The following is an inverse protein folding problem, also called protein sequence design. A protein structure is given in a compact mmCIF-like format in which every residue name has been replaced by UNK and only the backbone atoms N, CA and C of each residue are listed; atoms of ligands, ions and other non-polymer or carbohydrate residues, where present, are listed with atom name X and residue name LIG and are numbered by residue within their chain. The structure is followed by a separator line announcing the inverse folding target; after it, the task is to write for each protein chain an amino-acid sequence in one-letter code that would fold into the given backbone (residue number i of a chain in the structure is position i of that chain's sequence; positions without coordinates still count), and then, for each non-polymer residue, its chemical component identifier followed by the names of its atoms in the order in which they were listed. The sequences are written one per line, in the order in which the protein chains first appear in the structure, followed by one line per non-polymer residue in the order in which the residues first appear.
data_IF_595797199215
#
_entry.id   IF_595797199215
#
_cell.length_a   1.000
_cell.length_b   1.000
_cell.length_c   1.000
_cell.angle_alpha   90.00
_cell.angle_beta   90.00
_cell.angle_gamma   90.00
#
_symmetry.space_group_name_H-M   'P 1'
#
loop_
_entity.id
_entity.type
_entity.pdbx_description
1 polymer ?
#
# COMPACT_ATOMS: atom_id res chain seq x y z
N UNK A 1 5.75 17.71 12.25
CA UNK A 1 6.30 17.57 11.52
C UNK A 1 7.10 16.07 11.80
N UNK A 2 7.06 15.56 11.11
CA UNK A 2 6.89 13.79 10.96
C UNK A 2 8.52 13.61 11.03
N UNK A 3 9.13 12.97 12.21
CA UNK A 3 10.06 12.15 11.88
C UNK A 3 10.42 11.59 10.46
N UNK A 4 9.80 11.04 9.91
CA UNK A 4 10.15 10.32 8.16
C UNK A 4 10.28 11.48 7.11
N UNK A 5 9.87 12.69 7.49
CA UNK A 5 10.43 14.02 6.78
C UNK A 5 11.70 13.78 6.79
N UNK A 6 12.13 14.29 7.53
CA UNK A 6 13.72 14.30 8.16
C UNK A 6 14.88 13.52 7.27
N UNK A 7 14.27 12.09 7.16
CA UNK A 7 14.82 10.95 6.77
C UNK A 7 15.18 11.02 5.54
N UNK A 8 13.98 11.15 4.70
CA UNK A 8 14.31 11.39 2.99
C UNK A 8 14.87 12.71 2.66
N UNK A 9 14.44 13.72 3.39
CA UNK A 9 15.30 14.94 2.95
C UNK A 9 17.16 15.00 3.13
N UNK A 10 17.34 14.20 4.42
CA UNK A 10 18.54 13.71 4.27
C UNK A 10 19.58 13.40 3.67
N UNK A 11 18.50 12.03 2.97
CA UNK A 11 18.87 10.96 1.51
C UNK A 11 19.13 11.94 0.62
N UNK A 12 18.18 12.93 0.36
CA UNK A 12 18.46 13.75 -1.09
C UNK A 12 19.57 14.56 -0.92
N UNK A 13 19.80 15.09 0.34
CA UNK A 13 20.91 15.92 0.54
C UNK A 13 22.13 15.71 0.18
N UNK A 14 22.19 14.36 0.53
CA UNK A 14 23.85 13.40 0.23
C UNK A 14 23.77 13.38 -1.49
N UNK A 15 22.49 13.36 -1.87
CA UNK A 15 22.76 13.10 -4.12
C UNK A 15 23.33 14.51 -4.74
N UNK A 16 25.06 14.55 -4.13
CA UNK A 16 25.68 14.82 -5.87
C UNK A 16 25.74 14.74 -6.52
N UNK A 17 25.67 15.23 -7.66
CA UNK A 17 25.77 15.19 -8.95
C UNK A 17 27.00 14.15 -9.72
N UNK A 18 28.15 14.34 -8.63
CA UNK A 18 29.27 13.10 -8.43
C UNK A 18 28.13 11.95 -8.40
N UNK A 19 27.96 11.58 -6.86
CA UNK A 19 27.74 10.27 -6.31
C UNK A 19 26.33 9.97 -6.95
N UNK A 20 25.58 10.51 -8.00
CA UNK A 20 24.55 10.03 -8.97
C UNK A 20 25.70 9.40 -10.35
N UNK A 21 26.53 9.82 -10.54
CA UNK A 21 27.56 9.97 -12.00
C UNK A 21 27.94 7.76 -11.35
N UNK A 22 28.52 8.31 -10.14
CA UNK A 22 29.16 7.26 -9.56
C UNK A 22 28.06 5.47 -9.34
N UNK A 23 26.80 5.89 -9.12
CA UNK A 23 25.33 5.08 -9.32
C UNK A 23 25.54 4.94 -10.27
N UNK A 24 25.16 5.49 -11.26
CA UNK A 24 25.05 5.52 -12.78
C UNK A 24 26.37 4.53 -13.32
N UNK A 25 27.47 4.56 -12.89
CA UNK A 25 28.56 3.94 -13.78
C UNK A 25 28.98 2.57 -13.15
N UNK A 26 27.80 2.14 -12.03
CA UNK A 26 27.81 0.55 -12.03
C UNK A 26 27.04 -0.23 -13.01
N UNK A 27 25.99 0.41 -13.73
CA UNK A 27 25.09 0.05 -14.39
C UNK A 27 25.23 0.36 -15.80
N UNK A 28 25.55 1.20 -15.95
CA UNK A 28 25.59 1.71 -17.76
C UNK A 28 27.14 1.56 -18.08
N UNK A 29 27.80 1.19 -19.30
CA UNK A 29 28.96 1.51 -19.17
C UNK A 29 29.36 3.11 -20.50
N UNK A 30 30.18 3.52 -20.22
CA UNK A 30 29.62 5.02 -21.10
C UNK A 30 29.24 6.10 -20.57
N UNK A 31 28.45 6.71 -21.82
CA UNK A 31 27.72 7.65 -21.73
C UNK A 31 27.77 8.64 -20.74
N UNK A 32 29.52 9.14 -20.26
CA UNK A 32 29.42 10.20 -19.29
C UNK A 32 28.81 12.05 -18.96
N UNK A 33 28.70 11.92 -20.57
CA UNK A 33 27.90 13.51 -20.90
C UNK A 33 26.67 13.20 -20.58
N UNK A 34 25.87 12.58 -20.64
CA UNK A 34 24.09 11.95 -20.61
C UNK A 34 24.43 12.05 -18.79
N UNK A 35 25.12 10.49 -18.85
CA UNK A 35 25.15 10.63 -16.75
C UNK A 35 24.94 11.93 -16.29
N UNK A 36 26.09 12.76 -16.54
CA UNK A 36 26.17 14.00 -15.55
C UNK A 36 25.35 15.17 -16.12
N UNK A 37 24.87 15.28 -16.86
CA UNK A 37 23.97 16.01 -17.49
C UNK A 37 22.55 15.71 -16.82
N UNK A 38 21.90 14.43 -16.55
CA UNK A 38 20.97 13.56 -15.67
C UNK A 38 20.95 14.40 -14.32
N UNK A 39 22.90 14.13 -13.54
CA UNK A 39 22.77 14.11 -12.40
C UNK A 39 22.66 15.72 -12.04
N UNK A 40 23.27 16.96 -13.20
CA UNK A 40 22.87 17.77 -12.40
C UNK A 40 21.08 18.48 -13.08
N UNK A 41 20.72 17.84 -13.84
CA UNK A 41 19.12 18.45 -13.75
C UNK A 41 18.23 17.74 -12.65
N UNK A 42 18.58 16.68 -12.17
CA UNK A 42 18.33 15.96 -10.75
C UNK A 42 18.73 16.65 -9.53
N UNK A 43 19.93 17.00 -9.04
CA UNK A 43 20.31 18.16 -8.28
C UNK A 43 19.75 19.38 -8.21
N UNK A 44 19.36 19.79 -9.64
CA UNK A 44 18.62 21.08 -10.15
C UNK A 44 16.73 21.18 -9.06
N UNK A 45 16.60 19.30 -9.57
CA UNK A 45 15.19 19.45 -9.26
C UNK A 45 15.29 19.50 -7.85
N UNK A 46 16.00 18.78 -6.84
CA UNK A 46 16.41 18.94 -5.45
C UNK A 46 16.38 19.79 -5.11
N UNK A 47 17.24 20.87 -4.97
CA UNK A 47 16.95 22.43 -4.89
C UNK A 47 15.86 23.04 -5.21
N UNK A 48 15.15 22.69 -6.36
CA UNK A 48 13.93 24.05 -6.61
C UNK A 48 13.14 23.48 -5.13
N UNK A 49 12.84 21.90 -4.87
CA UNK A 49 12.12 21.41 -3.59
C UNK A 49 12.20 22.15 -2.64
N UNK A 50 13.27 22.91 -2.21
CA UNK A 50 14.03 23.63 -0.86
C UNK A 50 13.54 24.95 -1.34
N UNK A 51 13.19 26.06 -2.23
CA UNK A 51 13.04 27.10 -2.39
C UNK A 51 11.58 27.39 -1.85
N UNK A 52 11.15 28.89 -1.25
CA UNK A 52 10.17 29.21 -1.28
C UNK A 52 8.80 29.32 -2.30
N UNK A 53 7.89 28.29 -1.91
CA UNK A 53 6.74 27.59 -2.78
C UNK A 53 6.30 28.79 -3.91
N UNK A 54 6.47 30.12 -3.83
CA UNK A 54 6.40 31.18 -4.78
C UNK A 54 7.42 31.42 -5.72
N UNK A 55 8.89 31.10 -5.76
CA UNK A 55 10.06 30.97 -6.40
C UNK A 55 9.75 29.55 -6.66
N UNK A 56 9.74 28.70 -6.13
CA UNK A 56 9.82 27.31 -6.91
C UNK A 56 8.34 27.35 -8.41
N UNK A 57 7.47 28.10 -7.92
CA UNK A 57 6.52 28.05 -8.79
C UNK A 57 6.67 28.59 -10.46
N UNK A 58 7.73 29.89 -10.40
CA UNK A 58 8.17 30.34 -11.28
C UNK A 58 9.52 29.28 -11.94
N UNK A 59 9.99 28.26 -11.74
CA UNK A 59 11.06 27.89 -12.21
C UNK A 59 10.62 25.99 -12.25
N UNK A 60 10.23 26.13 -13.78
CA UNK A 60 9.89 24.56 -14.33
C UNK A 60 11.09 23.84 -14.30
N UNK A 61 10.98 22.50 -14.03
CA UNK A 61 11.72 21.37 -14.09
C UNK A 61 11.67 21.33 -15.80
N UNK A 62 13.25 21.24 -15.52
CA UNK A 62 13.12 20.75 -17.80
C UNK A 62 13.34 19.72 -18.21
N UNK A 63 12.86 19.54 -18.81
CA UNK A 63 12.21 18.04 -19.82
C UNK A 63 13.94 18.26 -20.23
N UNK A 64 13.91 16.42 -20.19
CA UNK A 64 15.33 16.33 -20.74
C UNK A 64 15.30 15.33 -22.12
N UNK A 65 16.02 15.87 -23.27
CA UNK A 65 16.32 14.82 -24.08
C UNK A 65 17.19 14.04 -24.75
N UNK A 66 17.13 13.21 -24.97
CA UNK A 66 18.02 11.83 -25.05
C UNK A 66 18.22 11.33 -26.66
N UNK A 67 19.31 11.54 -26.89
CA UNK A 67 19.65 11.36 -28.94
C UNK A 67 20.77 10.18 -28.45
N UNK A 68 20.51 8.79 -29.36
CA UNK A 68 21.90 8.20 -29.24
C UNK A 68 21.02 6.84 -30.29
N UNK A 69 21.83 6.16 -30.67
CA UNK A 69 21.15 5.02 -30.84
C UNK A 69 19.93 3.78 -30.16
N UNK A 70 19.82 2.65 -30.33
CA UNK A 70 19.36 1.62 -29.61
C UNK A 70 19.98 1.56 -28.80
N UNK A 71 19.59 0.70 -27.61
CA UNK A 71 20.40 -0.13 -26.71
C UNK A 71 21.71 0.31 -25.89
N UNK A 72 21.81 1.92 -25.91
CA UNK A 72 22.79 2.91 -25.44
C UNK A 72 22.81 2.78 -24.06
N UNK A 73 21.44 2.72 -23.01
CA UNK A 73 21.18 2.62 -21.69
C UNK A 73 20.38 4.01 -22.09
N UNK A 74 19.70 4.35 -22.80
CA UNK A 74 18.81 5.84 -22.55
C UNK A 74 18.07 5.09 -21.22
N UNK A 75 17.10 4.07 -21.34
CA UNK A 75 15.74 4.07 -20.80
C UNK A 75 16.28 3.33 -19.36
N UNK A 76 17.94 3.10 -19.32
CA UNK A 76 18.01 2.62 -17.99
C UNK A 76 18.78 3.64 -17.36
N UNK A 77 19.47 4.93 -17.64
CA UNK A 77 19.34 5.97 -17.10
C UNK A 77 18.80 6.40 -16.06
N UNK A 78 17.19 6.47 -16.93
CA UNK A 78 16.09 6.94 -16.24
C UNK A 78 15.39 5.93 -15.60
N UNK A 79 15.50 4.95 -15.56
CA UNK A 79 14.92 4.36 -14.71
C UNK A 79 15.95 4.02 -13.47
N UNK A 80 17.21 4.02 -13.38
CA UNK A 80 17.82 4.20 -12.75
C UNK A 80 17.63 5.41 -12.01
N UNK A 81 17.71 6.68 -12.63
CA UNK A 81 17.65 8.30 -11.79
C UNK A 81 16.25 7.72 -10.68
N UNK A 82 14.93 7.09 -11.52
CA UNK A 82 13.94 7.16 -10.25
C UNK A 82 13.97 6.49 -9.49
N UNK A 83 14.97 4.86 -9.56
CA UNK A 83 14.56 4.55 -8.46
C UNK A 83 15.83 4.86 -6.90
N UNK A 84 16.84 5.35 -8.08
CA UNK A 84 17.68 6.17 -6.38
C UNK A 84 17.16 7.55 -6.16
N UNK A 85 16.20 7.93 -6.45
CA UNK A 85 15.33 8.97 -5.64
C UNK A 85 14.27 8.34 -4.95
N UNK A 86 13.87 7.16 -5.04
CA UNK A 86 12.24 6.91 -4.75
C UNK A 86 11.57 7.65 -5.64
N UNK A 87 11.46 7.56 -6.95
CA UNK A 87 10.31 8.46 -7.86
C UNK A 87 9.39 8.01 -8.21
N UNK A 88 8.51 7.99 -8.56
CA UNK A 88 7.60 7.40 -9.64
C UNK A 88 8.03 7.28 -10.80
N UNK A 89 7.35 5.93 -11.36
CA UNK A 89 8.39 5.62 -13.21
C UNK A 89 7.64 5.16 -14.00
N UNK A 90 7.28 5.45 -14.79
CA UNK A 90 6.64 4.35 -15.83
C UNK A 90 7.60 5.21 -17.17
N UNK A 91 7.61 3.65 -18.25
CA UNK A 91 8.35 3.79 -19.54
C UNK A 91 7.28 3.93 -20.61
N UNK A 92 6.57 4.37 -21.52
CA UNK A 92 5.31 4.71 -22.36
C UNK A 92 6.58 4.95 -23.90
N UNK A 93 6.09 4.17 -24.68
CA UNK A 93 6.07 4.30 -26.42
C UNK A 93 5.48 5.53 -26.77
N UNK A 94 5.92 6.53 -27.41
CA UNK A 94 5.11 7.72 -28.24
C UNK A 94 4.30 7.22 -29.59
N UNK A 95 4.41 6.03 -30.16
CA UNK A 95 3.68 5.24 -30.83
C UNK A 95 2.55 5.04 -30.77
N UNK A 96 2.40 4.47 -29.42
CA UNK A 96 0.63 3.91 -28.72
C UNK A 96 -0.13 5.03 -28.57
N UNK A 97 0.32 6.03 -28.56
CA UNK A 97 -0.46 7.40 -28.45
C UNK A 97 -1.12 7.72 -29.30
N UNK A 98 -2.31 8.22 -29.17
CA UNK A 98 -2.92 8.92 -30.90
C UNK A 98 -3.97 9.69 -29.99
N UNK A 99 -4.16 10.96 -31.31
CA UNK A 99 -4.95 12.02 -30.35
C UNK A 99 -6.62 10.76 -30.56
N UNK A 100 -7.80 12.56 -29.69
CA UNK A 100 -8.71 11.51 -29.17
C UNK A 100 -9.51 10.82 -30.71
N UNK A 101 -10.15 10.21 -30.50
CA UNK A 101 -10.88 9.51 -31.43
C UNK A 101 -10.80 8.71 -32.55
N UNK A 102 -9.16 7.94 -32.49
CA UNK A 102 -8.38 7.38 -33.14
C UNK A 102 -8.01 5.90 -32.35
N UNK A 103 -7.57 4.82 -32.94
CA UNK A 103 -7.11 3.63 -32.20
C UNK A 103 -6.13 4.19 -31.45
N UNK A 104 -5.65 4.06 -30.00
CA UNK A 104 -4.54 4.02 -29.89
C UNK A 104 -4.93 4.21 -28.26
N UNK A 105 -3.60 4.79 -27.59
CA UNK A 105 -4.19 5.09 -26.08
C UNK A 105 -4.50 6.84 -25.67
N UNK A 106 -5.01 7.15 -24.92
CA UNK A 106 -5.53 8.68 -24.63
C UNK A 106 -4.06 8.76 -23.69
N UNK A 107 -3.48 10.70 -24.24
CA UNK A 107 -2.32 10.81 -23.35
C UNK A 107 -2.45 10.64 -21.94
N UNK A 108 -3.59 11.00 -21.70
CA UNK A 108 -3.80 11.58 -19.87
C UNK A 108 -4.07 10.05 -19.33
N UNK A 109 -4.02 9.21 -20.04
CA UNK A 109 -3.62 7.35 -19.41
C UNK A 109 -2.05 7.30 -18.67
N UNK A 110 -1.11 7.99 -19.50
CA UNK A 110 0.28 8.23 -18.77
C UNK A 110 0.56 8.68 -17.32
N UNK A 111 -0.91 9.94 -17.24
CA UNK A 111 -0.57 10.20 -16.14
C UNK A 111 -1.68 9.16 -15.03
N UNK A 112 -2.46 8.67 -15.35
CA UNK A 112 -2.99 7.61 -14.51
C UNK A 112 -2.27 6.68 -14.30
N UNK A 113 -1.43 5.85 -15.26
CA UNK A 113 -0.21 5.06 -14.86
C UNK A 113 0.88 5.88 -13.98
N UNK A 114 0.98 7.11 -14.18
CA UNK A 114 2.06 7.60 -13.27
C UNK A 114 1.12 7.37 -11.58
N UNK A 115 0.17 8.08 -11.62
CA UNK A 115 -0.32 8.03 -10.56
C UNK A 115 -0.34 6.54 -9.42
N UNK A 116 -0.87 5.37 -10.33
CA UNK A 116 -0.79 4.16 -10.25
C UNK A 116 0.55 3.62 -9.32
N UNK A 117 1.72 4.40 -10.69
CA UNK A 117 2.68 3.82 -9.70
C UNK A 117 3.21 4.54 -8.38
N UNK A 118 2.97 5.97 -8.15
CA UNK A 118 2.70 6.24 -7.46
C UNK A 118 2.34 5.94 -5.95
N UNK A 119 0.61 5.45 -5.90
CA UNK A 119 0.45 4.23 -5.09
C UNK A 119 0.98 3.04 -4.86
N UNK A 120 1.23 2.70 -5.74
CA UNK A 120 1.75 1.27 -5.29
C UNK A 120 3.13 1.36 -4.66
N UNK A 121 3.76 2.61 -4.62
CA UNK A 121 5.06 2.70 -4.03
C UNK A 121 4.60 3.45 -2.87
N UNK A 122 3.15 4.17 -2.41
CA UNK A 122 3.90 4.97 -1.22
C UNK A 122 2.78 4.14 -0.49
N UNK A 123 1.84 2.86 -0.88
CA UNK A 123 1.05 1.92 0.11
C UNK A 123 2.35 0.71 0.15
N UNK A 124 3.32 0.20 -0.63
CA UNK A 124 4.41 -0.14 0.00
C UNK A 124 5.06 0.45 1.51
N UNK A 125 5.32 1.49 1.45
CA UNK A 125 5.97 2.07 1.97
C UNK A 125 4.99 2.21 3.43
N UNK A 126 3.97 2.75 3.42
CA UNK A 126 2.94 2.70 4.21
C UNK A 126 3.17 1.32 5.33
N UNK A 127 2.72 0.37 4.42
CA UNK A 127 2.82 -1.36 4.86
C UNK A 127 3.81 -1.74 5.88
N UNK A 128 5.22 -1.26 5.13
CA UNK A 128 6.27 -1.23 5.66
C UNK A 128 6.29 -0.67 7.35
N UNK A 129 5.65 0.26 6.87
CA UNK A 129 5.61 1.39 8.14
C UNK A 129 4.84 0.67 9.50
N UNK A 130 3.93 -0.16 9.23
CA UNK A 130 2.72 -0.37 10.00
C UNK A 130 2.93 -2.00 10.29
N UNK A 131 3.87 -2.60 10.02
CA UNK A 131 4.20 -4.08 9.95
C UNK A 131 4.39 -4.39 11.46
N UNK A 132 4.93 -3.82 11.78
CA UNK A 132 4.91 -4.33 13.46
C UNK A 132 4.23 -3.88 13.87
N UNK A 133 3.03 -3.29 14.23
CA UNK A 133 1.73 -3.15 15.01
C UNK A 133 0.71 -3.94 14.39
N UNK A 134 0.90 -3.93 13.17
CA UNK A 134 -0.03 -5.12 12.41
C UNK A 134 0.11 -6.49 13.25
N UNK A 135 1.45 -6.76 13.31
CA UNK A 135 2.25 -8.32 13.35
C UNK A 135 1.13 -8.11 14.99
N UNK A 136 1.63 -7.69 16.04
CA UNK A 136 1.04 -7.29 17.45
C UNK A 136 -0.34 -7.65 17.18
N UNK A 137 -1.00 -6.99 16.49
CA UNK A 137 -2.84 -7.16 16.95
C UNK A 137 -3.21 -8.22 15.83
N UNK A 138 -2.46 -8.86 14.92
CA UNK A 138 -2.24 -10.18 14.40
C UNK A 138 -2.56 -11.06 15.49
N UNK A 139 -1.72 -11.44 16.35
CA UNK A 139 -1.27 -12.28 17.10
C UNK A 139 -2.62 -12.67 18.11
N UNK A 140 -2.89 -11.01 18.56
CA UNK A 140 -4.33 -10.90 19.66
C UNK A 140 -5.34 -11.56 19.42
N UNK A 141 -5.45 -11.54 17.75
CA UNK A 141 -6.86 -11.69 17.03
C UNK A 141 -6.58 -13.39 16.66
N UNK A 142 -5.58 -13.52 16.97
CA UNK A 142 -5.09 -15.53 16.96
C UNK A 142 -5.26 -15.73 18.26
N UNK A 143 -4.98 -15.42 18.84
CA UNK A 143 -5.18 -15.72 20.82
C UNK A 143 -6.69 -15.77 20.66
N UNK A 144 -7.30 -14.25 20.31
CA UNK A 144 -9.18 -14.67 20.47
C UNK A 144 -9.80 -15.58 19.64
N UNK A 145 -8.95 -15.98 18.37
CA UNK A 145 -9.92 -16.83 17.92
C UNK A 145 -9.63 -18.72 18.45
N UNK A 146 -8.42 -18.54 19.69
CA UNK A 146 -7.85 -19.78 20.17
C UNK A 146 -8.57 -20.03 21.35
N UNK A 147 -9.25 -18.84 22.04
CA UNK A 147 -10.02 -18.88 23.30
C UNK A 147 -11.78 -19.40 22.87
N UNK A 148 -12.14 -20.51 23.46
CA UNK A 148 -13.12 -20.66 23.47
C UNK A 148 -14.46 -19.10 23.83
N UNK A 149 -15.52 -19.56 22.22
CA UNK A 149 -16.05 -18.12 22.19
C UNK A 149 -17.02 -18.72 23.69
N UNK A 150 -16.90 -17.58 24.65
CA UNK A 150 -17.91 -17.42 25.63
C UNK A 150 -18.92 -16.81 24.60
N UNK A 151 -19.97 -17.85 24.88
CA UNK A 151 -21.49 -17.59 24.54
C UNK A 151 -21.55 -16.08 25.19
N UNK A 152 -21.71 -15.06 23.78
CA UNK A 152 -22.50 -14.07 24.47
C UNK A 152 -23.31 -14.16 24.91
N UNK A 153 -23.98 -13.74 26.46
CA UNK A 153 -25.13 -13.92 27.12
C UNK A 153 -25.98 -12.72 26.71
N UNK A 154 -26.89 -12.95 26.03
CA UNK A 154 -28.03 -12.12 25.22
C UNK A 154 -27.58 -10.69 25.46
N UNK A 155 -27.86 -9.70 24.92
CA UNK A 155 -27.51 -8.41 25.50
C UNK A 155 -29.09 -8.29 26.45
N UNK A 156 -28.76 -7.54 28.04
CA UNK A 156 -29.77 -7.61 28.59
C UNK A 156 -30.72 -6.87 28.26
N UNK A 157 -32.07 -8.00 29.16
CA UNK A 157 -33.39 -7.34 28.34
C UNK A 157 -33.79 -6.15 28.67
N UNK A 158 -34.30 -5.28 27.91
CA UNK A 158 -34.48 -3.78 28.46
C UNK A 158 -35.10 -3.70 29.98
N UNK A 159 -34.74 -3.05 30.21
CA UNK A 159 -35.03 -2.39 31.98
C UNK A 159 -36.79 -2.56 31.91
N UNK A 160 -37.72 -2.42 30.86
CA UNK A 160 -38.99 -2.63 30.65
C UNK A 160 -39.89 -3.94 31.20
N UNK A 161 -39.09 -5.17 30.39
CA UNK A 161 -39.40 -6.37 30.87
C UNK A 161 -39.54 -6.97 31.83
N UNK A 162 -38.04 -6.10 32.55
CA UNK A 162 -38.11 -6.60 34.60
C UNK A 162 -39.88 -6.47 35.23
N UNK A 163 -40.41 -5.53 34.59
CA UNK A 163 -41.40 -5.23 35.40
C UNK A 163 -42.55 -6.22 34.99
N UNK A 164 -42.41 -7.38 33.94
CA UNK A 164 -43.56 -8.61 33.43
C UNK A 164 -42.64 -9.30 34.11
N UNK A 165 -41.86 -9.71 35.15
CA UNK A 165 -42.20 -11.13 36.44
C UNK A 165 -41.49 -12.35 35.38
N UNK A 166 -40.76 -11.80 34.39
CA UNK A 166 -39.99 -13.00 33.72
C UNK A 166 -38.09 -12.94 34.34
N UNK A 167 -37.98 -12.62 35.40
CA UNK A 167 -36.20 -12.70 35.38
C UNK A 167 -35.84 -14.21 36.08
N UNK A 168 -35.34 -15.20 35.27
CA UNK A 168 -34.39 -15.92 36.40
C UNK A 168 -33.54 -15.31 37.13
N UNK A 169 -33.54 -15.43 38.15
CA UNK A 169 -32.66 -14.89 38.97
C UNK A 169 -31.12 -15.47 39.28
N UNK A 170 -30.42 -15.32 38.25
CA UNK A 170 -28.91 -15.28 38.27
C UNK A 170 -28.21 -14.34 38.33
N UNK A 171 -28.33 -14.21 39.75
CA UNK A 171 -27.17 -13.57 40.46
C UNK A 171 -25.83 -14.12 40.44
N UNK A 172 -24.97 -13.96 39.34
CA UNK A 172 -23.47 -14.19 39.24
C UNK A 172 -22.72 -13.37 40.54
N UNK A 173 -22.23 -13.83 41.60
CA UNK A 173 -21.48 -12.84 42.32
C UNK A 173 -21.04 -11.94 41.64
N UNK A 174 -19.99 -10.73 41.55
CA UNK A 174 -19.03 -10.16 40.97
C UNK A 174 -17.92 -10.60 41.33
N UNK A 175 -17.20 -11.66 42.12
CA UNK A 175 -16.49 -11.97 42.46
C UNK A 175 -15.98 -13.47 41.51
N UNK A 176 -16.88 -13.78 41.13
CA UNK A 176 -17.25 -15.00 40.57
C UNK A 176 -16.65 -14.69 38.57
N UNK A 177 -17.37 -13.46 38.46
CA UNK A 177 -16.64 -12.98 37.15
C UNK A 177 -15.42 -12.07 37.28
N UNK A 178 -15.13 -11.65 38.20
CA UNK A 178 -13.90 -11.03 38.55
C UNK A 178 -12.80 -12.56 38.21
N UNK A 179 -13.24 -13.40 38.90
CA UNK A 179 -12.46 -14.57 38.67
C UNK A 179 -12.19 -15.42 37.67
N UNK A 180 -12.95 -15.42 36.85
CA UNK A 180 -13.17 -15.96 35.40
C UNK A 180 -12.20 -14.94 34.62
N UNK A 181 -12.38 -13.87 34.70
CA UNK A 181 -11.91 -12.57 33.83
C UNK A 181 -10.04 -12.97 34.03
N UNK A 182 -10.06 -12.95 35.50
CA UNK A 182 -8.61 -12.90 35.66
C UNK A 182 -7.73 -14.14 35.13
N UNK A 183 -8.85 -15.92 34.83
CA UNK A 183 -8.05 -16.95 34.28
C UNK A 183 -8.15 -16.28 32.66
N UNK A 184 -9.21 -15.87 32.30
CA UNK A 184 -8.99 -15.50 30.71
C UNK A 184 -8.07 -14.68 30.13
N UNK A 185 -7.81 -13.97 31.36
CA UNK A 185 -5.91 -13.11 30.84
C UNK A 185 -5.01 -14.19 31.35
N UNK A 186 -4.79 -14.53 32.30
CA UNK A 186 -3.51 -15.47 32.25
C UNK A 186 -3.63 -16.59 31.11
N UNK A 187 -4.61 -17.16 30.83
CA UNK A 187 -4.74 -18.06 29.67
C UNK A 187 -4.21 -17.59 27.98
N UNK A 188 -4.61 -16.16 27.78
CA UNK A 188 -4.47 -15.30 26.84
C UNK A 188 -2.97 -14.89 26.95
N UNK A 189 -2.45 -14.58 27.83
CA UNK A 189 -0.95 -14.22 27.94
C UNK A 189 0.14 -15.34 27.87
N UNK A 190 -0.27 -16.61 28.31
CA UNK A 190 0.39 -17.44 28.26
C UNK A 190 0.29 -18.23 26.69
N UNK A 191 -0.84 -18.30 26.04
CA UNK A 191 -0.92 -18.25 24.40
C UNK A 191 0.00 -17.34 23.70
N UNK A 192 -0.47 -15.61 23.95
CA UNK A 192 0.80 -14.91 23.61
C UNK A 192 1.93 -15.58 23.49
N UNK A 193 2.63 -15.84 24.94
CA UNK A 193 3.80 -16.61 25.06
C UNK A 193 4.48 -17.72 23.78
N UNK A 194 3.50 -18.85 24.20
CA UNK A 194 3.61 -19.80 22.88
C UNK A 194 3.57 -19.57 21.57
N UNK A 195 2.91 -18.25 21.29
CA UNK A 195 3.16 -17.87 20.01
C UNK A 195 4.26 -17.48 19.52
N UNK A 196 4.49 -16.25 20.00
CA UNK A 196 6.13 -15.75 20.58
C UNK A 196 6.88 -17.07 20.05
N UNK A 197 7.45 -17.59 20.77
CA UNK A 197 7.60 -18.98 20.66
C UNK A 197 7.90 -19.65 19.69
N UNK A 198 6.79 -19.63 18.80
CA UNK A 198 6.57 -20.33 17.82
C UNK A 198 6.25 -22.06 17.93
N UNK A 199 5.67 -22.12 18.94
CA UNK A 199 5.28 -23.40 19.64
C UNK A 199 3.64 -23.93 19.00
N UNK A 200 3.47 -23.24 18.35
CA UNK A 200 1.96 -23.14 18.24
C UNK A 200 1.86 -22.66 16.87
N UNK A 201 2.51 -22.44 15.73
CA UNK A 201 2.86 -22.78 14.33
C UNK A 201 1.99 -23.33 13.83
N UNK A 202 2.31 -25.12 13.91
CA UNK A 202 1.51 -26.76 13.52
C UNK A 202 0.15 -26.66 13.48
N UNK A 203 -0.71 -26.05 15.06
CA UNK A 203 -1.73 -26.59 15.15
C UNK A 203 -3.06 -25.58 14.53
N UNK A 204 -3.50 -26.27 14.02
CA UNK A 204 -4.72 -26.23 13.01
C UNK A 204 -5.87 -25.21 13.88
N UNK A 205 -6.19 -23.99 13.25
CA UNK A 205 -7.23 -23.32 14.20
C UNK A 205 -8.69 -23.00 13.26
N UNK A 206 -10.17 -22.62 13.22
CA UNK A 206 -11.07 -22.15 12.61
C UNK A 206 -11.11 -20.83 12.68
N UNK A 207 -10.57 -20.16 11.43
CA UNK A 207 -10.51 -18.77 11.19
C UNK A 207 -11.55 -18.10 10.50
N UNK A 208 -12.07 -17.17 10.54
CA UNK A 208 -13.16 -16.26 10.50
C UNK A 208 -11.74 -15.39 9.09
N UNK A 209 -11.54 -15.61 7.82
CA UNK A 209 -11.10 -15.03 6.96
C UNK A 209 -11.94 -14.30 5.76
N UNK A 210 -11.87 -12.73 5.94
CA UNK A 210 -12.13 -12.30 4.81
C UNK A 210 -11.87 -12.33 3.44
N UNK A 211 -13.07 -12.64 2.87
CA UNK A 211 -12.83 -13.10 1.16
C UNK A 211 -12.19 -11.59 0.43
N UNK A 212 -11.14 -11.15 0.05
CA UNK A 212 -10.52 -10.09 -0.33
C UNK A 212 -11.14 -10.70 -2.26
N UNK A 213 -12.21 -9.79 -2.35
CA UNK A 213 -12.82 -10.07 -4.04
C UNK A 213 -11.74 -9.47 -5.12
N UNK A 214 -10.29 -10.23 -4.96
CA UNK A 214 -9.62 -10.10 -5.69
C UNK A 214 -9.49 -11.48 -6.65
N UNK A 215 -10.07 -11.78 -6.85
CA UNK A 215 -10.65 -12.81 -7.85
C UNK A 215 -11.64 -12.79 -8.57
N UNK A 216 -11.30 -11.52 -9.48
CA UNK A 216 -11.78 -11.41 -10.86
C UNK A 216 -11.23 -12.33 -11.87
N UNK A 217 -12.39 -12.90 -11.74
CA UNK A 217 -12.89 -14.49 -12.93
C UNK A 217 -13.05 -13.20 -13.97
N UNK A 218 -11.79 -13.14 -15.04
CA UNK A 218 -12.22 -12.88 -16.19
C UNK A 218 -13.63 -13.72 -16.63
N UNK A 219 -14.61 -13.45 -16.74
CA UNK A 219 -15.56 -13.99 -17.29
C UNK A 219 -15.59 -13.49 -19.04
N UNK A 220 -14.93 -14.50 -19.64
CA UNK A 220 -14.43 -15.03 -20.79
C UNK A 220 -15.52 -14.56 -21.77
N UNK A 221 -15.93 -13.62 -22.29
CA UNK A 221 -17.15 -13.86 -22.97
C UNK A 221 -18.48 -12.84 -22.89
N UNK A 222 -18.23 -11.69 -23.11
CA UNK A 222 -19.01 -10.43 -24.00
C UNK A 222 -18.35 -9.61 -24.37
N UNK A 223 -18.59 -9.07 -25.38
CA UNK A 223 -17.62 -8.10 -26.02
C UNK A 223 -18.80 -7.11 -26.21
N UNK A 224 -18.19 -5.61 -25.33
CA UNK A 224 -19.28 -4.73 -25.61
C UNK A 224 -19.51 -4.11 -23.87
N UNK A 225 -19.19 -4.36 -22.92
CA UNK A 225 -19.73 -3.59 -21.84
C UNK A 225 -18.77 -3.35 -21.12
N UNK A 226 -17.15 -3.63 -20.95
CA UNK A 226 -16.02 -3.18 -20.13
C UNK A 226 -16.26 -2.16 -18.83
N UNK A 227 -16.72 -1.36 -19.71
CA UNK A 227 -16.64 -0.30 -19.25
C UNK A 227 -18.07 0.22 -17.52
N UNK A 228 -18.97 -0.23 -17.68
CA UNK A 228 -20.27 -0.52 -16.80
C UNK A 228 -19.85 -1.26 -15.38
N UNK A 229 -19.30 -2.38 -15.84
CA UNK A 229 -19.08 -3.48 -14.80
C UNK A 229 -18.06 -2.97 -13.73
N UNK A 230 -17.25 -2.20 -13.80
CA UNK A 230 -16.35 -1.87 -12.85
C UNK A 230 -16.63 -0.63 -11.81
N UNK A 231 -17.12 0.39 -11.89
CA UNK A 231 -18.41 1.43 -11.21
C UNK A 231 -19.26 0.85 -10.70
N UNK A 232 -19.83 -0.11 -11.04
CA UNK A 232 -20.76 -0.68 -9.98
C UNK A 232 -20.40 -1.57 -8.82
N UNK A 233 -19.54 -2.52 -9.36
CA UNK A 233 -18.76 -3.44 -8.45
C UNK A 233 -18.29 -2.49 -7.32
N UNK A 234 -17.73 -1.07 -7.63
CA UNK A 234 -17.18 0.09 -6.05
C UNK A 234 -18.48 0.51 -5.80
N UNK A 235 -19.68 0.67 -6.38
CA UNK A 235 -20.83 1.32 -6.23
C UNK A 235 -21.93 1.18 -5.56
N UNK A 236 -21.57 -0.73 -5.26
CA UNK A 236 -22.33 -1.69 -4.73
C UNK A 236 -21.33 -2.70 -3.52
N UNK A 237 -20.46 -2.53 -3.37
CA UNK A 237 -19.35 -2.90 -2.71
C UNK A 237 -19.04 -2.25 -1.01
N UNK A 238 -19.79 -1.13 -1.03
CA UNK A 238 -19.67 -0.38 0.23
C UNK A 238 -21.31 -0.92 0.94
N UNK A 239 -22.10 -1.43 0.06
CA UNK A 239 -23.33 -1.87 1.22
C UNK A 239 -23.23 -3.71 1.23
N UNK A 240 -22.29 -4.43 0.45
CA UNK A 240 -22.62 -5.58 0.31
C UNK A 240 -21.64 -5.99 1.95
N UNK A 241 -22.26 -7.04 2.88
CA UNK A 241 -21.32 -7.11 4.16
C UNK A 241 -20.03 -8.33 3.85
N UNK A 242 -19.00 -8.24 3.66
CA UNK A 242 -17.71 -8.58 3.33
C UNK A 242 -18.05 -9.90 3.80
N UNK A 243 -18.25 -11.48 2.95
CA UNK A 243 -18.73 -12.43 3.68
C UNK A 243 -17.38 -13.22 4.15
N UNK A 244 -17.29 -13.14 4.95
CA UNK A 244 -16.24 -14.12 5.73
C UNK A 244 -16.59 -15.22 5.79
N UNK A 245 -15.47 -16.24 5.59
CA UNK A 245 -15.56 -17.61 4.86
C UNK A 245 -14.92 -18.24 5.68
N UNK A 246 -15.30 -19.24 7.34
CA UNK A 246 -14.54 -19.78 7.95
C UNK A 246 -13.33 -20.94 7.08
N UNK A 247 -12.50 -20.89 7.72
CA UNK A 247 -11.35 -21.68 6.67
C UNK A 247 -10.38 -22.43 7.52
N UNK A 248 -10.40 -23.77 7.73
CA UNK A 248 -9.28 -24.59 9.01
C UNK A 248 -7.77 -24.57 8.74
N UNK A 249 -6.94 -23.70 9.15
CA UNK A 249 -5.97 -23.58 8.61
C UNK A 249 -4.38 -23.36 9.78
N UNK A 250 -3.42 -23.86 9.91
CA UNK A 250 -2.08 -23.85 10.58
C UNK A 250 -2.12 -22.45 10.75
N UNK A 251 -1.76 -22.54 12.22
CA UNK A 251 -1.62 -20.51 12.88
C UNK A 251 -0.49 -20.16 12.39
N UNK A 252 0.70 -20.59 11.68
CA UNK A 252 1.53 -20.16 10.51
C UNK A 252 0.55 -19.27 9.58
N UNK A 253 -0.01 -19.85 8.81
CA UNK A 253 -0.53 -19.41 7.96
C UNK A 253 -1.76 -18.60 8.39
N UNK A 254 -2.35 -18.32 9.30
CA UNK A 254 -3.49 -17.59 9.91
C UNK A 254 -2.68 -16.51 10.05
N UNK A 255 -1.54 -16.46 10.97
CA UNK A 255 -1.03 -14.93 11.64
C UNK A 255 -0.31 -14.25 10.18
N UNK A 256 -0.09 -14.54 9.07
CA UNK A 256 0.55 -14.00 7.89
C UNK A 256 -0.67 -13.53 7.56
N UNK A 257 -2.01 -14.03 7.30
CA UNK A 257 -3.17 -13.51 6.43
C UNK A 257 -3.52 -12.47 7.60
N UNK A 258 -3.53 -12.57 8.92
CA UNK A 258 -4.00 -11.88 9.55
C UNK A 258 -3.27 -10.38 10.12
N UNK A 259 -1.84 -10.71 9.76
CA UNK A 259 -0.92 -9.51 10.02
C UNK A 259 -1.12 -8.97 8.45
N UNK A 260 -1.53 -9.44 7.07
CA UNK A 260 -1.69 -8.61 6.13
C UNK A 260 -2.99 -7.38 6.39
N UNK A 261 -3.90 -8.32 6.64
CA UNK A 261 -5.62 -7.71 6.95
C UNK A 261 -5.49 -6.74 7.90
N UNK A 262 -4.47 -6.94 8.74
CA UNK A 262 -4.28 -5.57 9.90
C UNK A 262 -3.39 -4.84 9.93
N UNK A 263 -2.39 -4.79 8.37
CA UNK A 263 -1.87 -4.05 7.93
C UNK A 263 -2.66 -3.07 6.71
N UNK A 264 -3.24 -3.67 6.17
CA UNK A 264 -4.28 -3.08 5.59
C UNK A 264 -5.30 -1.96 5.92
N UNK A 265 -6.09 -2.46 7.17
CA UNK A 265 -6.55 -1.83 7.95
C UNK A 265 -5.99 -0.62 8.52
N UNK A 266 -4.88 -0.64 8.54
CA UNK A 266 -4.43 0.52 9.75
C UNK A 266 -3.95 1.83 8.46
N UNK A 267 -3.75 1.17 6.86
CA UNK A 267 -4.00 2.40 5.86
C UNK A 267 -4.69 3.58 5.97
N UNK A 268 -4.55 4.70 6.11
CA UNK A 268 -5.53 5.67 5.30
C UNK A 268 -5.42 5.51 4.07
N UNK A 269 -6.92 5.32 3.54
CA UNK A 269 -6.90 5.44 2.17
C UNK A 269 -7.09 7.05 1.60
N UNK A 270 -7.89 7.74 2.17
CA UNK A 270 -7.24 9.46 1.50
C UNK A 270 -6.53 9.95 2.19
N UNK A 271 -5.35 9.35 3.19
CA UNK A 271 -3.61 9.60 2.97
C UNK A 271 -2.86 9.09 2.26
N UNK A 272 -3.17 7.70 2.05
CA UNK A 272 -1.97 7.14 1.11
C UNK A 272 -2.60 8.04 -0.79
N UNK A 273 -3.74 8.04 -0.57
CA UNK A 273 -4.41 8.91 -2.21
C UNK A 273 -3.53 10.44 -2.29
N UNK A 274 -4.11 11.32 -1.23
CA UNK A 274 -3.01 12.49 -1.32
C UNK A 274 -1.82 12.53 -1.70
N UNK A 275 -1.14 11.65 -0.60
CA UNK A 275 0.13 11.67 -0.66
C UNK A 275 0.96 10.85 -2.31
N UNK A 276 0.56 10.24 -2.63
CA UNK A 276 0.16 9.39 -4.12
C UNK A 276 0.61 10.54 -4.80
N UNK A 277 -0.58 11.01 -5.14
CA UNK A 277 -0.72 12.42 -5.93
C UNK A 277 0.39 13.43 -6.23
N UNK A 278 0.35 14.03 -5.05
CA UNK A 278 1.31 14.60 -4.41
C UNK A 278 2.82 14.02 -5.00
N UNK A 279 3.60 12.90 -4.75
CA UNK A 279 4.41 12.16 -4.86
C UNK A 279 4.71 12.11 -6.45
N UNK A 280 3.50 11.88 -6.97
CA UNK A 280 3.73 11.80 -8.66
C UNK A 280 4.18 13.02 -9.35
N UNK A 281 3.02 14.60 -9.03
CA UNK A 281 3.17 15.90 -8.96
C UNK A 281 4.77 16.07 -9.32
N UNK A 282 5.55 15.83 -7.45
CA UNK A 282 6.08 16.73 -7.71
C UNK A 282 7.66 15.46 -8.40
N UNK A 283 7.65 14.43 -7.70
CA UNK A 283 8.87 13.64 -8.28
C UNK A 283 8.34 12.87 -9.02
N UNK A 284 7.92 12.51 -10.04
CA UNK A 284 7.26 11.60 -11.07
C UNK A 284 8.14 11.62 -11.94
N UNK A 285 8.33 10.54 -12.90
CA UNK A 285 9.40 10.54 -14.29
C UNK A 285 8.58 9.74 -15.19
N UNK A 286 8.65 10.40 -16.50
CA UNK A 286 7.92 10.01 -17.92
C UNK A 286 9.22 9.74 -18.46
N UNK A 287 8.84 8.54 -18.83
CA UNK A 287 10.27 8.30 -20.13
C UNK A 287 9.49 8.02 -21.58
N UNK A 288 9.43 8.70 -22.15
CA UNK A 288 8.91 9.03 -23.41
C UNK A 288 10.08 8.07 -24.56
N UNK A 289 9.68 6.86 -24.64
CA UNK A 289 10.54 6.23 -25.79
C UNK A 289 9.69 6.37 -27.68
N UNK A 290 10.55 6.46 -28.19
CA UNK A 290 10.75 6.60 -29.64
C UNK A 290 9.60 7.22 -30.41
N UNK A 291 10.32 8.77 -29.83
CA UNK A 291 9.10 10.35 -29.73
C UNK A 291 9.29 10.65 -31.39
N UNK A 292 10.85 10.18 -32.31
CA UNK A 292 11.21 10.49 -33.41
C UNK A 292 9.89 9.63 -34.14
N UNK A 293 9.11 8.78 -33.61
CA UNK A 293 8.39 8.18 -34.65
C UNK A 293 7.13 8.35 -34.76
N UNK A 294 6.61 9.69 -34.25
CA UNK A 294 5.26 10.21 -34.35
C UNK A 294 5.65 11.60 -35.14
#
# INVERSE_FOLDING_TARGET
MNANSRTVTQHEDGLTPSRVVEYLDRYIVGQEKAKRAVAVALRNRIRRKKLPVEIAKEINPKNILMVGPTGVGKTEIARRLASMVQAPFIKVEATKFTEVGYVGRDVESMVRDLVDSAVAMVRKRMLTNVQEPAHIRAEQRLVDAMLPRQSRKMPAVPDFMKVFGAAPDNEATSEEQAAETQKTENTRDKLLAMLKEGRLDDREIDVDVEESSVTGVPILGASGMDSIGINLSEMLGGMLPKRSKKRRMKVSEARRIFSAEEAEKMIDAEALSREAIEKAQEDGIIFLDEIDKV
#
